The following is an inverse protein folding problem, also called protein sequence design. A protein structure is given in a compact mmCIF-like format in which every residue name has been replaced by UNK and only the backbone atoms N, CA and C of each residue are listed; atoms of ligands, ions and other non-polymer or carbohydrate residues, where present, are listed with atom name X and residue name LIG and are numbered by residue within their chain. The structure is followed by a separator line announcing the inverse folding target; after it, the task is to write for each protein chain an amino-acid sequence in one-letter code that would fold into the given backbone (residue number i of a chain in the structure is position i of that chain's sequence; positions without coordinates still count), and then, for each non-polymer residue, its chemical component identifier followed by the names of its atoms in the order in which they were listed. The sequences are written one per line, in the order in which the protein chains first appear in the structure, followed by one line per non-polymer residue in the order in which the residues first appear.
data_IF_539398449853
#
_entry.id   IF_539398449853
#
_cell.length_a   1.000
_cell.length_b   1.000
_cell.length_c   1.000
_cell.angle_alpha   90.00
_cell.angle_beta   90.00
_cell.angle_gamma   90.00
#
_symmetry.space_group_name_H-M   'P 1'
#
loop_
_entity.id
_entity.type
_entity.pdbx_description
1 polymer ?
2 polymer ?
3 non-polymer ?
4 non-polymer ?
5 water ?
#
# COMPACT_ATOMS: atom_id res chain seq x y z
N UNK A 1 18.10 -1.94 -18.02
CA UNK A 1 17.91 -0.96 -16.91
C UNK A 1 19.19 -0.25 -16.54
N UNK A 2 19.07 1.01 -16.13
CA UNK A 2 20.23 1.82 -15.79
C UNK A 2 20.99 1.26 -14.59
N UNK A 3 20.38 0.39 -13.80
CA UNK A 3 21.03 -0.19 -12.63
C UNK A 3 21.62 -1.56 -12.91
N UNK A 4 21.58 -2.02 -14.17
CA UNK A 4 22.05 -3.35 -14.48
C UNK A 4 23.52 -3.57 -14.21
N UNK A 5 24.31 -2.50 -14.25
CA UNK A 5 25.76 -2.63 -14.04
C UNK A 5 26.17 -2.53 -12.57
N UNK A 6 25.26 -2.22 -11.65
CA UNK A 6 25.62 -2.04 -10.25
C UNK A 6 25.36 -3.31 -9.45
N UNK A 7 26.29 -3.63 -8.54
CA UNK A 7 26.14 -4.79 -7.65
C UNK A 7 24.84 -4.71 -6.86
N UNK A 8 24.23 -5.87 -6.62
CA UNK A 8 23.05 -5.94 -5.76
C UNK A 8 23.30 -5.27 -4.41
N UNK A 9 24.42 -5.61 -3.76
CA UNK A 9 24.68 -5.08 -2.43
C UNK A 9 24.86 -3.57 -2.45
N UNK A 10 25.48 -3.05 -3.51
CA UNK A 10 25.66 -1.61 -3.65
C UNK A 10 24.32 -0.90 -3.84
N UNK A 11 23.42 -1.51 -4.61
CA UNK A 11 22.07 -0.95 -4.76
C UNK A 11 21.35 -0.88 -3.42
N UNK A 12 21.45 -1.93 -2.61
CA UNK A 12 20.82 -1.92 -1.29
C UNK A 12 21.46 -0.86 -0.41
N UNK A 13 22.80 -0.79 -0.42
CA UNK A 13 23.48 0.23 0.36
C UNK A 13 23.03 1.62 -0.04
N UNK A 14 22.92 1.89 -1.35
CA UNK A 14 22.53 3.21 -1.79
C UNK A 14 21.05 3.48 -1.55
N UNK A 15 20.20 2.45 -1.58
CA UNK A 15 18.81 2.65 -1.20
C UNK A 15 18.72 3.17 0.24
N UNK A 16 19.55 2.63 1.13
CA UNK A 16 19.53 3.08 2.53
C UNK A 16 20.06 4.50 2.66
N UNK A 17 21.07 4.85 1.88
CA UNK A 17 21.56 6.22 1.86
C UNK A 17 20.48 7.18 1.36
N UNK A 18 19.81 6.81 0.27
CA UNK A 18 18.76 7.66 -0.29
C UNK A 18 17.65 7.89 0.72
N UNK A 19 17.27 6.83 1.46
CA UNK A 19 16.28 7.00 2.53
C UNK A 19 16.74 8.05 3.54
N UNK A 20 18.01 7.98 3.96
CA UNK A 20 18.51 8.95 4.93
C UNK A 20 18.45 10.36 4.37
N UNK A 21 18.68 10.51 3.06
CA UNK A 21 18.66 11.79 2.38
C UNK A 21 17.25 12.20 1.96
N UNK A 22 16.25 11.36 2.21
CA UNK A 22 14.87 11.62 1.78
C UNK A 22 14.80 11.81 0.26
N UNK A 23 15.59 11.00 -0.45
CA UNK A 23 15.60 10.97 -1.91
C UNK A 23 14.85 9.71 -2.36
N UNK A 24 13.53 9.75 -2.28
CA UNK A 24 12.77 8.51 -2.43
C UNK A 24 12.66 8.04 -3.88
N UNK A 25 12.69 8.96 -4.85
CA UNK A 25 12.74 8.53 -6.24
C UNK A 25 14.03 7.75 -6.52
N UNK A 26 15.16 8.24 -6.03
CA UNK A 26 16.41 7.47 -6.12
C UNK A 26 16.27 6.14 -5.41
N UNK A 27 15.72 6.16 -4.20
CA UNK A 27 15.58 4.95 -3.41
C UNK A 27 14.80 3.90 -4.18
N UNK A 28 13.72 4.30 -4.83
CA UNK A 28 12.89 3.37 -5.58
C UNK A 28 13.64 2.80 -6.77
N UNK A 29 14.37 3.66 -7.51
CA UNK A 29 15.15 3.17 -8.63
C UNK A 29 16.22 2.18 -8.18
N UNK A 30 16.88 2.44 -7.04
CA UNK A 30 17.86 1.49 -6.53
C UNK A 30 17.20 0.15 -6.19
N UNK A 31 16.04 0.19 -5.51
CA UNK A 31 15.39 -1.06 -5.11
C UNK A 31 14.80 -1.79 -6.29
N UNK A 32 14.29 -1.06 -7.30
CA UNK A 32 13.90 -1.70 -8.54
C UNK A 32 15.08 -2.44 -9.15
N UNK A 33 16.25 -1.79 -9.18
CA UNK A 33 17.43 -2.45 -9.69
C UNK A 33 17.78 -3.70 -8.90
N UNK A 34 17.64 -3.64 -7.57
CA UNK A 34 17.93 -4.80 -6.74
C UNK A 34 16.95 -5.94 -7.03
N UNK A 35 15.66 -5.63 -7.17
CA UNK A 35 14.68 -6.66 -7.49
C UNK A 35 15.04 -7.33 -8.81
N UNK A 36 15.44 -6.54 -9.80
CA UNK A 36 15.69 -7.07 -11.13
C UNK A 36 16.95 -7.93 -11.20
N UNK A 37 17.75 -8.00 -10.12
CA UNK A 37 18.82 -8.98 -10.07
C UNK A 37 18.29 -10.41 -10.06
N UNK A 38 17.03 -10.61 -9.68
CA UNK A 38 16.39 -11.91 -9.78
C UNK A 38 16.41 -12.74 -8.51
N UNK A 39 17.14 -12.31 -7.47
CA UNK A 39 17.14 -13.02 -6.21
C UNK A 39 15.96 -12.56 -5.35
N UNK A 40 15.49 -13.46 -4.48
CA UNK A 40 14.44 -13.09 -3.54
C UNK A 40 14.97 -11.99 -2.60
N UNK A 41 14.03 -11.27 -2.01
CA UNK A 41 14.35 -10.19 -1.06
C UNK A 41 14.18 -10.66 0.37
N UNK A 42 15.10 -10.23 1.23
CA UNK A 42 14.99 -10.43 2.67
C UNK A 42 13.89 -9.54 3.24
N UNK A 43 13.56 -9.76 4.52
CA UNK A 43 12.54 -8.94 5.17
C UNK A 43 12.92 -7.46 5.13
N UNK A 44 14.17 -7.14 5.45
CA UNK A 44 14.59 -5.75 5.45
C UNK A 44 14.51 -5.16 4.05
N UNK A 45 14.90 -5.95 3.04
CA UNK A 45 14.87 -5.46 1.66
C UNK A 45 13.44 -5.24 1.17
N UNK A 46 12.51 -6.12 1.55
CA UNK A 46 11.11 -5.90 1.18
C UNK A 46 10.61 -4.59 1.77
N UNK A 47 11.00 -4.32 3.01
CA UNK A 47 10.56 -3.07 3.64
C UNK A 47 11.17 -1.86 2.93
N UNK A 48 12.44 -1.95 2.51
CA UNK A 48 13.04 -0.85 1.76
C UNK A 48 12.28 -0.60 0.46
N UNK A 49 11.92 -1.67 -0.25
CA UNK A 49 11.16 -1.54 -1.49
C UNK A 49 9.85 -0.82 -1.24
N UNK A 50 9.12 -1.24 -0.21
CA UNK A 50 7.84 -0.63 0.11
C UNK A 50 7.99 0.82 0.56
N UNK A 51 8.96 1.11 1.42
CA UNK A 51 9.17 2.49 1.87
C UNK A 51 9.41 3.39 0.66
N UNK A 52 10.27 2.96 -0.26
CA UNK A 52 10.63 3.80 -1.40
C UNK A 52 9.40 4.13 -2.24
N UNK A 53 8.70 3.11 -2.73
CA UNK A 53 7.58 3.38 -3.61
C UNK A 53 6.41 4.01 -2.88
N UNK A 54 6.19 3.68 -1.61
CA UNK A 54 5.08 4.32 -0.90
C UNK A 54 5.29 5.83 -0.81
N UNK A 55 6.54 6.25 -0.62
CA UNK A 55 6.82 7.68 -0.54
C UNK A 55 6.70 8.34 -1.90
N UNK A 56 7.18 7.68 -2.96
CA UNK A 56 7.02 8.24 -4.31
C UNK A 56 5.54 8.41 -4.65
N UNK A 57 4.77 7.34 -4.54
CA UNK A 57 3.36 7.42 -4.91
C UNK A 57 2.61 8.30 -3.92
N UNK A 58 3.10 8.42 -2.69
CA UNK A 58 2.45 9.30 -1.72
C UNK A 58 2.51 10.76 -2.13
N UNK A 59 3.65 11.19 -2.68
CA UNK A 59 3.73 12.54 -3.21
C UNK A 59 2.81 12.75 -4.40
N UNK A 60 2.71 11.75 -5.28
CA UNK A 60 1.84 11.86 -6.45
C UNK A 60 0.37 11.89 -6.03
N UNK A 61 -0.01 11.07 -5.05
CA UNK A 61 -1.40 11.06 -4.60
C UNK A 61 -1.78 12.39 -3.99
N UNK A 62 -0.89 12.97 -3.18
CA UNK A 62 -1.19 14.25 -2.56
C UNK A 62 -1.34 15.32 -3.62
N UNK A 63 -0.46 15.33 -4.63
CA UNK A 63 -0.55 16.30 -5.71
C UNK A 63 -1.82 16.10 -6.51
N UNK A 64 -2.14 14.85 -6.85
CA UNK A 64 -3.34 14.57 -7.61
C UNK A 64 -4.58 15.07 -6.89
N UNK A 65 -4.64 14.91 -5.58
CA UNK A 65 -5.82 15.35 -4.83
C UNK A 65 -5.96 16.86 -4.87
N UNK A 66 -4.85 17.58 -4.73
CA UNK A 66 -4.88 19.04 -4.84
C UNK A 66 -5.45 19.45 -6.20
N UNK A 67 -4.90 18.88 -7.28
CA UNK A 67 -5.31 19.27 -8.62
C UNK A 67 -6.74 18.84 -8.92
N UNK A 68 -7.13 17.64 -8.46
CA UNK A 68 -8.50 17.20 -8.67
C UNK A 68 -9.50 18.12 -7.97
N UNK A 69 -9.16 18.58 -6.77
CA UNK A 69 -10.03 19.52 -6.06
C UNK A 69 -10.20 20.81 -6.86
N UNK A 70 -9.10 21.36 -7.34
CA UNK A 70 -9.15 22.57 -8.17
C UNK A 70 -10.01 22.31 -9.41
N UNK A 71 -9.83 21.16 -10.05
CA UNK A 71 -10.59 20.84 -11.25
C UNK A 71 -12.08 20.79 -10.95
N UNK A 72 -12.47 20.17 -9.84
CA UNK A 72 -13.89 20.05 -9.52
C UNK A 72 -14.51 21.40 -9.21
N UNK A 73 -13.76 22.30 -8.56
CA UNK A 73 -14.27 23.65 -8.35
C UNK A 73 -14.50 24.35 -9.68
N UNK A 74 -13.57 24.19 -10.62
CA UNK A 74 -13.70 24.87 -11.92
C UNK A 74 -14.95 24.44 -12.66
N UNK A 75 -15.53 23.30 -12.31
CA UNK A 75 -16.70 22.77 -13.01
C UNK A 75 -18.00 23.01 -12.24
N UNK A 76 -17.96 23.78 -11.16
CA UNK A 76 -19.17 24.15 -10.43
C UNK A 76 -20.04 25.05 -11.28
N UNK A 79 -16.21 29.54 -11.08
CA UNK A 79 -17.15 29.18 -12.13
C UNK A 79 -16.68 29.68 -13.49
N UNK A 80 -15.66 30.54 -13.50
CA UNK A 80 -15.17 31.12 -14.74
C UNK A 80 -14.36 30.09 -15.53
N UNK A 81 -14.59 30.06 -16.84
CA UNK A 81 -13.82 29.18 -17.72
C UNK A 81 -12.37 29.61 -17.75
N UNK A 82 -11.46 28.63 -17.66
CA UNK A 82 -10.03 28.92 -17.69
C UNK A 82 -9.26 28.04 -18.66
N UNK A 83 -9.95 27.29 -19.52
CA UNK A 83 -9.30 26.51 -20.52
C UNK A 83 -8.90 25.14 -20.01
N UNK A 84 -8.09 24.43 -20.79
CA UNK A 84 -7.79 23.01 -20.52
C UNK A 84 -6.66 22.75 -19.53
N UNK A 85 -6.04 23.79 -18.97
CA UNK A 85 -4.77 23.60 -18.29
C UNK A 85 -4.91 22.76 -17.02
N UNK A 86 -5.94 23.01 -16.23
CA UNK A 86 -6.10 22.26 -14.98
C UNK A 86 -6.28 20.78 -15.28
N UNK A 87 -7.17 20.45 -16.23
CA UNK A 87 -7.36 19.06 -16.62
C UNK A 87 -6.06 18.46 -17.16
N UNK A 88 -5.36 19.19 -18.04
CA UNK A 88 -4.14 18.67 -18.63
C UNK A 88 -3.12 18.31 -17.55
N UNK A 89 -2.94 19.20 -16.58
CA UNK A 89 -1.90 18.97 -15.58
C UNK A 89 -2.32 17.90 -14.58
N UNK A 90 -3.61 17.86 -14.23
CA UNK A 90 -4.10 16.73 -13.44
C UNK A 90 -3.86 15.42 -14.18
N UNK A 91 -4.14 15.38 -15.49
CA UNK A 91 -3.89 14.18 -16.27
C UNK A 91 -2.40 13.82 -16.29
N UNK A 92 -1.53 14.83 -16.35
CA UNK A 92 -0.09 14.56 -16.35
C UNK A 92 0.33 13.86 -15.08
N UNK A 93 -0.09 14.39 -13.94
CA UNK A 93 0.28 13.80 -12.66
C UNK A 93 -0.36 12.42 -12.52
N UNK A 94 -1.62 12.31 -12.92
CA UNK A 94 -2.32 11.03 -12.88
C UNK A 94 -1.61 9.97 -13.71
N UNK A 95 -1.13 10.33 -14.90
CA UNK A 95 -0.44 9.38 -15.74
C UNK A 95 0.88 8.93 -15.11
N UNK A 96 1.60 9.86 -14.47
CA UNK A 96 2.85 9.50 -13.81
C UNK A 96 2.58 8.60 -12.63
N UNK A 97 1.53 8.88 -11.85
CA UNK A 97 1.11 8.02 -10.75
C UNK A 97 0.78 6.62 -11.24
N UNK A 98 -0.01 6.52 -12.31
CA UNK A 98 -0.35 5.22 -12.86
C UNK A 98 0.90 4.48 -13.33
N UNK A 99 1.89 5.21 -13.86
CA UNK A 99 3.11 4.57 -14.28
C UNK A 99 3.88 3.96 -13.12
N UNK A 100 3.92 4.66 -11.99
CA UNK A 100 4.59 4.13 -10.81
C UNK A 100 3.86 2.89 -10.31
N UNK A 101 2.53 2.94 -10.25
CA UNK A 101 1.78 1.77 -9.82
C UNK A 101 2.01 0.59 -10.75
N UNK A 102 2.04 0.84 -12.06
CA UNK A 102 2.28 -0.24 -13.02
C UNK A 102 3.68 -0.82 -12.83
N UNK A 103 4.65 0.03 -12.53
CA UNK A 103 6.01 -0.45 -12.30
C UNK A 103 6.05 -1.40 -11.10
N UNK A 104 5.43 -1.00 -9.98
CA UNK A 104 5.42 -1.84 -8.80
C UNK A 104 4.71 -3.15 -9.08
N UNK A 105 3.53 -3.07 -9.71
CA UNK A 105 2.78 -4.28 -10.02
C UNK A 105 3.55 -5.20 -10.95
N UNK A 106 4.32 -4.61 -11.86
CA UNK A 106 5.17 -5.41 -12.74
C UNK A 106 6.26 -6.16 -11.99
N UNK A 107 6.87 -5.51 -11.00
CA UNK A 107 7.90 -6.17 -10.19
C UNK A 107 7.29 -7.31 -9.39
N UNK A 108 6.10 -7.09 -8.83
CA UNK A 108 5.43 -8.14 -8.08
C UNK A 108 5.10 -9.32 -8.99
N UNK A 109 4.71 -9.05 -10.22
CA UNK A 109 4.33 -10.11 -11.15
C UNK A 109 5.52 -10.76 -11.83
N UNK A 110 6.68 -10.09 -11.84
CA UNK A 110 7.86 -10.58 -12.55
C UNK A 110 9.11 -10.30 -11.69
N UNK A 111 9.38 -11.14 -10.68
CA UNK A 111 8.67 -12.38 -10.37
C UNK A 111 8.57 -12.56 -8.85
N UNK A 112 8.38 -11.46 -8.13
CA UNK A 112 8.45 -11.51 -6.66
C UNK A 112 7.40 -12.46 -6.08
N UNK A 113 6.15 -12.35 -6.52
CA UNK A 113 5.09 -13.11 -5.87
C UNK A 113 5.26 -14.60 -6.15
N UNK A 114 5.57 -14.97 -7.39
CA UNK A 114 5.60 -16.40 -7.70
C UNK A 114 6.74 -17.11 -7.00
N UNK A 115 7.81 -16.41 -6.59
CA UNK A 115 8.89 -17.05 -5.88
C UNK A 115 8.74 -16.96 -4.36
N UNK A 116 7.71 -16.27 -3.85
CA UNK A 116 7.54 -16.04 -2.42
C UNK A 116 6.71 -17.17 -1.82
N UNK A 117 7.36 -18.01 -1.01
CA UNK A 117 6.71 -19.18 -0.44
C UNK A 117 6.41 -19.06 1.04
N UNK A 118 7.20 -18.29 1.77
CA UNK A 118 6.95 -18.10 3.19
C UNK A 118 5.80 -17.11 3.39
N UNK A 119 5.04 -17.30 4.47
CA UNK A 119 3.89 -16.45 4.71
C UNK A 119 4.27 -14.98 4.79
N UNK A 120 5.39 -14.68 5.46
CA UNK A 120 5.76 -13.28 5.70
C UNK A 120 6.03 -12.56 4.38
N UNK A 121 6.67 -13.22 3.43
CA UNK A 121 6.95 -12.59 2.15
C UNK A 121 5.73 -12.60 1.25
N UNK A 122 5.05 -13.74 1.14
CA UNK A 122 3.90 -13.83 0.23
C UNK A 122 2.80 -12.86 0.64
N UNK A 123 2.47 -12.79 1.93
CA UNK A 123 1.45 -11.85 2.39
C UNK A 123 1.88 -10.41 2.17
N UNK A 124 3.15 -10.09 2.48
CA UNK A 124 3.65 -8.74 2.25
C UNK A 124 3.48 -8.34 0.79
N UNK A 125 3.81 -9.23 -0.14
CA UNK A 125 3.76 -8.88 -1.55
C UNK A 125 2.32 -8.79 -2.05
N UNK A 126 1.46 -9.72 -1.59
CA UNK A 126 0.06 -9.67 -2.01
C UNK A 126 -0.63 -8.44 -1.45
N UNK A 127 -0.31 -8.05 -0.22
CA UNK A 127 -0.79 -6.78 0.31
C UNK A 127 -0.36 -5.61 -0.56
N UNK A 128 0.93 -5.59 -0.95
CA UNK A 128 1.42 -4.54 -1.84
C UNK A 128 0.64 -4.53 -3.14
N UNK A 129 0.34 -5.70 -3.70
CA UNK A 129 -0.42 -5.76 -4.93
C UNK A 129 -1.80 -5.13 -4.74
N UNK A 130 -2.46 -5.46 -3.63
CA UNK A 130 -3.73 -4.82 -3.32
C UNK A 130 -3.59 -3.31 -3.17
N UNK A 131 -2.55 -2.86 -2.45
CA UNK A 131 -2.33 -1.44 -2.24
C UNK A 131 -2.20 -0.68 -3.55
N UNK A 132 -1.39 -1.18 -4.49
CA UNK A 132 -1.14 -0.39 -5.69
C UNK A 132 -2.30 -0.49 -6.68
N UNK A 133 -3.10 -1.56 -6.65
CA UNK A 133 -4.38 -1.51 -7.35
C UNK A 133 -5.34 -0.53 -6.68
N UNK A 134 -5.29 -0.42 -5.34
CA UNK A 134 -6.12 0.57 -4.67
C UNK A 134 -5.73 1.99 -5.09
N UNK A 135 -4.43 2.27 -5.17
CA UNK A 135 -4.01 3.60 -5.61
C UNK A 135 -4.47 3.86 -7.04
N UNK A 136 -4.43 2.85 -7.90
CA UNK A 136 -5.00 3.00 -9.23
C UNK A 136 -6.49 3.27 -9.17
N UNK A 137 -7.20 2.58 -8.27
CA UNK A 137 -8.64 2.76 -8.14
C UNK A 137 -8.99 4.17 -7.71
N UNK A 138 -8.12 4.81 -6.91
CA UNK A 138 -8.40 6.15 -6.41
C UNK A 138 -8.59 7.15 -7.55
N UNK A 139 -7.94 6.92 -8.69
CA UNK A 139 -7.99 7.85 -9.82
C UNK A 139 -8.76 7.28 -11.01
N UNK A 140 -9.29 6.06 -10.89
CA UNK A 140 -9.96 5.41 -12.01
C UNK A 140 -11.38 5.95 -12.16
N UNK A 141 -11.79 6.16 -13.41
CA UNK A 141 -13.12 6.69 -13.72
C UNK A 141 -13.79 6.04 -14.91
N UNK A 142 -13.11 5.21 -15.68
CA UNK A 142 -13.62 4.70 -16.93
C UNK A 142 -14.16 3.29 -16.80
N UNK A 143 -14.17 2.58 -17.93
CA UNK A 143 -14.80 1.27 -18.03
C UNK A 143 -13.99 0.16 -17.36
N UNK A 144 -12.85 0.47 -16.77
CA UNK A 144 -12.06 -0.52 -16.06
C UNK A 144 -11.93 -0.21 -14.57
N UNK A 145 -12.65 0.80 -14.06
CA UNK A 145 -12.64 1.02 -12.62
C UNK A 145 -13.12 -0.22 -11.88
N UNK A 146 -14.19 -0.84 -12.37
CA UNK A 146 -14.69 -2.04 -11.71
C UNK A 146 -13.63 -3.15 -11.72
N UNK A 147 -12.90 -3.32 -12.82
CA UNK A 147 -11.91 -4.38 -12.87
C UNK A 147 -10.71 -4.05 -11.98
N UNK A 148 -10.34 -2.78 -11.89
CA UNK A 148 -9.24 -2.39 -11.01
C UNK A 148 -9.61 -2.68 -9.56
N UNK A 149 -10.84 -2.32 -9.17
CA UNK A 149 -11.31 -2.55 -7.81
C UNK A 149 -11.31 -4.04 -7.49
N UNK A 150 -11.75 -4.87 -8.43
CA UNK A 150 -11.79 -6.31 -8.21
C UNK A 150 -10.39 -6.89 -8.07
N UNK A 151 -9.43 -6.33 -8.82
CA UNK A 151 -8.04 -6.79 -8.71
C UNK A 151 -7.48 -6.47 -7.32
N UNK A 152 -7.74 -5.27 -6.82
CA UNK A 152 -7.33 -4.95 -5.46
C UNK A 152 -7.99 -5.91 -4.47
N UNK A 153 -9.30 -6.08 -4.58
CA UNK A 153 -10.02 -6.97 -3.67
C UNK A 153 -9.44 -8.37 -3.69
N UNK A 154 -9.21 -8.90 -4.90
CA UNK A 154 -8.72 -10.28 -5.03
C UNK A 154 -7.36 -10.44 -4.38
N UNK A 155 -6.46 -9.47 -4.57
CA UNK A 155 -5.13 -9.58 -3.97
C UNK A 155 -5.21 -9.52 -2.45
N UNK A 156 -5.96 -8.55 -1.92
CA UNK A 156 -6.15 -8.46 -0.48
C UNK A 156 -6.74 -9.75 0.08
N UNK A 157 -7.73 -10.32 -0.61
CA UNK A 157 -8.40 -11.51 -0.09
C UNK A 157 -7.45 -12.71 -0.04
N UNK A 158 -6.63 -12.90 -1.07
CA UNK A 158 -5.64 -13.98 -1.02
C UNK A 158 -4.67 -13.76 0.13
N UNK A 159 -4.23 -12.52 0.34
CA UNK A 159 -3.32 -12.22 1.43
C UNK A 159 -3.98 -12.48 2.78
N UNK A 160 -5.25 -12.08 2.91
CA UNK A 160 -5.98 -12.31 4.15
C UNK A 160 -6.08 -13.80 4.45
N UNK A 161 -6.45 -14.60 3.45
CA UNK A 161 -6.62 -16.04 3.69
C UNK A 161 -5.33 -16.65 4.22
N UNK A 162 -4.19 -16.33 3.60
CA UNK A 162 -2.91 -16.86 4.06
C UNK A 162 -2.60 -16.35 5.45
N UNK A 163 -2.81 -15.05 5.70
CA UNK A 163 -2.39 -14.47 6.97
C UNK A 163 -3.19 -15.06 8.12
N UNK A 164 -4.47 -15.34 7.91
CA UNK A 164 -5.26 -15.92 8.99
C UNK A 164 -4.83 -17.35 9.29
N UNK A 165 -4.35 -18.06 8.28
CA UNK A 165 -3.92 -19.45 8.47
C UNK A 165 -2.52 -19.56 9.05
N UNK A 166 -1.62 -18.64 8.68
CA UNK A 166 -0.19 -18.81 8.92
C UNK A 166 0.44 -17.83 9.90
N UNK A 167 -0.26 -16.79 10.31
CA UNK A 167 0.33 -15.74 11.13
C UNK A 167 -0.50 -15.51 12.37
N UNK A 168 0.12 -15.12 13.49
CA UNK A 168 -0.64 -14.78 14.68
C UNK A 168 -1.38 -13.48 14.48
N UNK A 169 -2.46 -13.25 15.25
CA UNK A 169 -3.27 -12.04 15.05
C UNK A 169 -2.54 -10.74 15.31
N UNK A 170 -1.40 -10.78 16.02
CA UNK A 170 -0.63 -9.57 16.29
C UNK A 170 0.46 -9.32 15.28
N UNK A 171 0.67 -10.21 14.33
CA UNK A 171 1.73 -10.03 13.36
C UNK A 171 1.58 -8.67 12.66
N UNK A 172 2.60 -7.82 12.65
CA UNK A 172 2.43 -6.49 12.02
C UNK A 172 2.06 -6.51 10.55
N UNK A 173 2.54 -7.50 9.79
CA UNK A 173 2.14 -7.61 8.39
C UNK A 173 0.65 -7.95 8.30
N UNK A 174 0.20 -8.94 9.07
CA UNK A 174 -1.23 -9.26 9.11
C UNK A 174 -2.06 -8.05 9.51
N UNK A 175 -1.61 -7.30 10.51
CA UNK A 175 -2.36 -6.13 10.96
C UNK A 175 -2.38 -5.03 9.91
N UNK A 176 -1.24 -4.75 9.30
CA UNK A 176 -1.21 -3.72 8.26
C UNK A 176 -2.03 -4.11 7.04
N UNK A 177 -2.07 -5.39 6.73
CA UNK A 177 -2.93 -5.88 5.65
C UNK A 177 -4.39 -5.65 5.97
N UNK A 178 -4.83 -6.08 7.16
CA UNK A 178 -6.23 -5.89 7.55
C UNK A 178 -6.59 -4.42 7.61
N UNK A 179 -5.70 -3.59 8.15
CA UNK A 179 -5.90 -2.14 8.13
C UNK A 179 -6.18 -1.66 6.71
N UNK A 180 -5.32 -2.04 5.76
CA UNK A 180 -5.46 -1.50 4.40
C UNK A 180 -6.67 -2.08 3.68
N UNK A 181 -7.01 -3.34 3.94
CA UNK A 181 -8.22 -3.92 3.35
C UNK A 181 -9.45 -3.19 3.89
N UNK A 182 -9.42 -2.80 5.17
CA UNK A 182 -10.55 -2.06 5.72
C UNK A 182 -10.65 -0.68 5.08
N UNK A 183 -9.51 -0.04 4.81
CA UNK A 183 -9.50 1.24 4.09
C UNK A 183 -10.04 1.04 2.67
N UNK A 184 -9.65 -0.05 2.01
CA UNK A 184 -10.23 -0.37 0.71
C UNK A 184 -11.76 -0.45 0.80
N UNK A 185 -12.28 -1.14 1.80
CA UNK A 185 -13.74 -1.27 1.92
C UNK A 185 -14.39 0.10 2.11
N UNK A 186 -13.81 0.94 2.96
CA UNK A 186 -14.44 2.22 3.30
C UNK A 186 -14.33 3.24 2.16
N UNK A 187 -13.14 3.35 1.56
CA UNK A 187 -12.85 4.44 0.66
C UNK A 187 -13.06 4.09 -0.81
N UNK A 188 -12.96 2.82 -1.18
CA UNK A 188 -12.97 2.39 -2.57
C UNK A 188 -14.25 1.62 -2.91
N UNK A 189 -14.64 0.69 -2.04
CA UNK A 189 -15.68 -0.29 -2.37
C UNK A 189 -17.06 0.10 -1.84
N UNK A 190 -17.19 1.29 -1.27
CA UNK A 190 -18.49 1.78 -0.78
C UNK A 190 -19.09 0.79 0.22
N UNK A 191 -18.24 0.21 1.07
CA UNK A 191 -18.65 -0.81 2.04
C UNK A 191 -18.20 -0.40 3.44
N UNK A 192 -18.72 0.71 3.97
CA UNK A 192 -18.28 1.15 5.31
C UNK A 192 -18.56 0.13 6.39
N UNK A 193 -19.68 -0.60 6.33
CA UNK A 193 -19.95 -1.58 7.37
C UNK A 193 -18.92 -2.71 7.35
N UNK A 194 -18.54 -3.18 6.17
CA UNK A 194 -17.48 -4.19 6.09
C UNK A 194 -16.17 -3.65 6.64
N UNK A 195 -15.85 -2.38 6.32
CA UNK A 195 -14.63 -1.77 6.84
C UNK A 195 -14.62 -1.76 8.36
N UNK A 196 -15.73 -1.34 8.96
CA UNK A 196 -15.83 -1.22 10.41
C UNK A 196 -15.73 -2.59 11.07
N UNK A 197 -16.47 -3.57 10.54
CA UNK A 197 -16.44 -4.91 11.09
C UNK A 197 -15.04 -5.49 11.04
N UNK A 198 -14.37 -5.36 9.90
CA UNK A 198 -13.02 -5.90 9.79
C UNK A 198 -12.06 -5.22 10.77
N UNK A 199 -12.15 -3.89 10.88
CA UNK A 199 -11.25 -3.19 11.81
C UNK A 199 -11.48 -3.62 13.24
N UNK A 200 -12.76 -3.77 13.64
CA UNK A 200 -13.09 -4.15 15.02
C UNK A 200 -12.60 -5.56 15.33
N UNK A 201 -12.89 -6.52 14.46
CA UNK A 201 -12.48 -7.89 14.72
C UNK A 201 -10.97 -8.03 14.71
N UNK A 202 -10.30 -7.33 13.79
CA UNK A 202 -8.84 -7.35 13.76
C UNK A 202 -8.26 -6.81 15.07
N UNK A 203 -8.79 -5.68 15.52
CA UNK A 203 -8.30 -5.07 16.75
C UNK A 203 -8.51 -5.99 17.95
N UNK A 204 -9.72 -6.54 18.08
CA UNK A 204 -10.04 -7.37 19.23
C UNK A 204 -9.22 -8.66 19.24
N UNK A 205 -9.04 -9.29 18.09
CA UNK A 205 -8.24 -10.52 18.07
C UNK A 205 -6.77 -10.24 18.36
N UNK A 206 -6.27 -9.07 17.96
CA UNK A 206 -4.90 -8.70 18.32
C UNK A 206 -4.80 -8.43 19.82
N UNK A 207 -5.75 -7.67 20.37
CA UNK A 207 -5.72 -7.38 21.80
C UNK A 207 -5.56 -8.65 22.63
N UNK A 208 -6.29 -9.70 22.27
CA UNK A 208 -6.30 -10.95 23.04
C UNK A 208 -5.01 -11.75 22.90
N UNK A 209 -4.15 -11.40 21.94
CA UNK A 209 -2.89 -12.09 21.71
C UNK A 209 -1.69 -11.29 22.20
N UNK A 210 -1.89 -10.06 22.67
CA UNK A 210 -0.77 -9.23 23.08
C UNK A 210 0.01 -9.87 24.21
N UNK A 211 -0.65 -10.64 25.07
CA UNK A 211 0.01 -11.17 26.26
C UNK A 211 1.15 -12.12 25.91
N UNK A 212 1.18 -12.62 24.67
CA UNK A 212 2.20 -13.56 24.23
C UNK A 212 3.49 -12.89 23.80
N UNK A 213 3.52 -11.56 23.72
CA UNK A 213 4.57 -10.82 23.03
C UNK A 213 5.61 -10.24 24.01
N UNK A 214 6.83 -10.12 23.50
CA UNK A 214 7.87 -9.32 24.15
C UNK A 214 7.49 -7.84 24.13
N UNK A 215 8.24 -7.05 24.92
CA UNK A 215 8.01 -5.62 24.95
C UNK A 215 8.17 -5.00 23.55
N UNK A 216 9.19 -5.43 22.81
CA UNK A 216 9.45 -4.83 21.50
C UNK A 216 8.38 -5.22 20.49
N UNK A 217 7.94 -6.48 20.48
CA UNK A 217 6.87 -6.90 19.58
C UNK A 217 5.54 -6.25 19.97
N UNK A 218 5.26 -6.16 21.27
CA UNK A 218 4.11 -5.43 21.74
C UNK A 218 4.07 -4.01 21.17
N UNK A 219 5.21 -3.32 21.18
CA UNK A 219 5.26 -1.98 20.62
C UNK A 219 4.97 -1.99 19.12
N UNK A 220 5.54 -2.94 18.38
CA UNK A 220 5.26 -3.02 16.94
C UNK A 220 3.77 -3.21 16.69
N UNK A 221 3.16 -4.16 17.41
CA UNK A 221 1.75 -4.50 17.16
C UNK A 221 0.82 -3.37 17.58
N UNK A 222 1.03 -2.79 18.77
CA UNK A 222 0.11 -1.76 19.23
C UNK A 222 0.15 -0.52 18.36
N UNK A 223 1.30 -0.25 17.71
CA UNK A 223 1.36 0.90 16.80
C UNK A 223 0.33 0.76 15.68
N UNK A 224 0.23 -0.43 15.08
CA UNK A 224 -0.73 -0.64 14.00
C UNK A 224 -2.15 -0.70 14.56
N UNK A 225 -2.32 -1.30 15.74
CA UNK A 225 -3.64 -1.36 16.34
C UNK A 225 -4.21 0.03 16.57
N UNK A 226 -3.36 0.99 16.94
CA UNK A 226 -3.82 2.36 17.14
C UNK A 226 -4.37 2.96 15.86
N UNK A 227 -3.80 2.61 14.70
CA UNK A 227 -4.33 3.08 13.43
C UNK A 227 -5.72 2.53 13.18
N UNK A 228 -5.94 1.25 13.49
CA UNK A 228 -7.29 0.69 13.41
C UNK A 228 -8.24 1.47 14.30
N UNK A 229 -7.81 1.77 15.52
CA UNK A 229 -8.66 2.53 16.44
C UNK A 229 -8.94 3.94 15.91
N UNK A 230 -7.91 4.61 15.37
CA UNK A 230 -8.11 5.94 14.82
C UNK A 230 -9.15 5.92 13.72
N UNK A 231 -9.11 4.90 12.85
CA UNK A 231 -10.08 4.81 11.78
C UNK A 231 -11.48 4.55 12.33
N UNK A 232 -11.60 3.63 13.29
CA UNK A 232 -12.92 3.39 13.87
C UNK A 232 -13.51 4.67 14.47
N UNK A 233 -12.66 5.50 15.07
CA UNK A 233 -13.14 6.76 15.63
C UNK A 233 -13.59 7.72 14.52
N UNK A 234 -12.87 7.72 13.39
CA UNK A 234 -13.29 8.52 12.25
C UNK A 234 -14.58 8.01 11.63
N UNK A 235 -14.76 6.68 11.61
CA UNK A 235 -15.83 6.06 10.84
C UNK A 235 -17.13 5.89 11.61
N UNK A 236 -17.11 6.02 12.93
CA UNK A 236 -18.29 5.79 13.74
C UNK A 236 -18.60 7.01 14.62
N UNK B 1 -9.06 11.81 5.41
CA UNK B 1 -8.97 10.45 4.88
C UNK B 1 -8.64 9.45 5.97
N UNK B 2 -8.83 8.18 5.65
CA UNK B 2 -8.50 7.10 6.57
C UNK B 2 -7.00 6.89 6.63
N UNK B 3 -6.54 6.37 7.77
CA UNK B 3 -5.15 6.00 7.97
C UNK B 3 -4.88 4.63 7.35
N UNK B 4 -3.81 4.52 6.56
CA UNK B 4 -3.39 3.21 6.09
C UNK B 4 -2.06 2.81 6.73
N UNK B 5 -1.60 1.62 6.41
CA UNK B 5 -0.45 1.02 7.07
C UNK B 5 0.84 1.77 6.76
N UNK B 6 1.75 1.85 7.72
CA UNK B 6 3.12 2.26 7.36
C UNK B 6 3.70 1.29 6.34
N UNK B 7 4.72 1.77 5.62
CA UNK B 7 5.36 0.92 4.62
C UNK B 7 6.17 -0.20 5.25
N UNK B 8 6.88 0.11 6.34
CA UNK B 8 7.79 -0.85 6.96
C UNK B 8 7.03 -1.63 8.02
N UNK B 9 7.04 -2.96 7.90
CA UNK B 9 6.30 -3.84 8.79
C UNK B 9 7.21 -4.98 9.20
N UNK B 10 7.21 -5.29 10.49
CA UNK B 10 8.14 -6.27 11.04
C UNK B 10 7.67 -7.71 10.76
X LIG C 1 -17.78 35.38 -14.14
X LIG D 1 26.91 -9.52 -8.85
X LIG E 1 4.76 -1.46 13.85
X LIG F 1 0.68 19.50 -18.38
X LIG G 1 -4.11 -11.55 -6.99
X LIG H 1 12.51 12.34 -4.32
#
# INVERSE_FOLDING_TARGET
GAMGSMERASLIQKAKLAEQAERYEDMAAFMKGAVEKGEELSCEERNLLSVAYKNVVGGQRAAWRVLSSIEQKSNEEGSEEKGPEVREYREKVETELQGVCDTVLGLLDSHLIKEAGDAESRVFYLKMKGDYYRYLAEVATGDDKKRIIDSARSAYQEAMDISKKEMPPTNPIRLGLALNFSVFHYEIANSPEEAISLAKTTFDEAMADLHTLSEDSYKDSTLIMQLLRDNLTLWT
RSHSSPASLQ
MG MG
MG MG
MG MG
CL CL
CL CL
CL CL
#
